data_IF_374087729830
#
_entry.id   IF_374087729830
#
_cell.length_a   1.000
_cell.length_b   1.000
_cell.length_c   1.000
_cell.angle_alpha   90.00
_cell.angle_beta   90.00
_cell.angle_gamma   90.00
#
_symmetry.space_group_name_H-M   'P 1'
#
loop_
_entity.id
_entity.type
_entity.pdbx_description
1 polymer ?
#
# COMPACT_ATOMS: atom_id res chain seq x y z
N UNK A 1 24.49 -15.97 24.60
CA UNK A 1 25.49 -15.18 24.03
C UNK A 1 26.62 -16.10 23.59
N UNK A 2 27.33 -15.74 22.32
CA UNK A 2 28.49 -16.10 22.14
C UNK A 2 29.56 -15.44 21.17
N UNK A 3 30.60 -16.66 20.71
CA UNK A 3 31.59 -15.73 19.98
C UNK A 3 31.65 -16.15 18.62
N UNK A 4 31.55 -15.43 17.51
CA UNK A 4 31.58 -15.73 16.01
C UNK A 4 32.44 -16.41 16.07
N UNK A 5 32.68 -17.66 15.32
CA UNK A 5 33.87 -18.58 15.29
C UNK A 5 34.30 -18.74 13.44
N UNK A 6 33.15 -18.99 12.77
CA UNK A 6 32.98 -18.84 11.23
C UNK A 6 31.84 -18.19 10.79
N UNK A 7 32.12 -17.43 9.50
CA UNK A 7 30.60 -16.60 9.08
C UNK A 7 30.71 -16.90 7.24
N UNK A 8 30.18 -18.13 7.01
CA UNK A 8 30.09 -18.60 5.18
C UNK A 8 28.80 -18.56 4.59
N UNK A 9 28.22 -18.22 3.80
CA UNK A 9 26.93 -18.07 3.47
C UNK A 9 25.88 -18.01 4.16
N UNK A 10 25.65 -17.33 4.76
CA UNK A 10 24.85 -16.70 5.67
C UNK A 10 25.08 -17.98 7.17
N UNK A 11 25.64 -18.76 6.84
CA UNK A 11 25.41 -19.55 7.96
C UNK A 11 26.95 -19.19 9.20
N UNK A 12 26.58 -19.29 10.43
CA UNK A 12 27.54 -18.77 11.61
C UNK A 12 27.28 -19.82 12.47
N UNK A 13 29.10 -20.24 12.52
CA UNK A 13 28.98 -21.16 13.79
C UNK A 13 29.53 -19.55 14.92
N UNK A 14 28.94 -20.40 16.20
CA UNK A 14 28.88 -19.20 16.99
C UNK A 14 29.48 -20.32 18.41
N UNK A 15 30.67 -20.21 18.71
CA UNK A 15 31.35 -20.91 19.87
C UNK A 15 30.42 -20.98 21.40
N UNK A 16 30.28 -22.38 21.65
CA UNK A 16 29.31 -22.83 22.77
C UNK A 16 28.13 -23.15 22.16
N UNK A 17 27.81 -22.75 21.04
CA UNK A 17 26.36 -23.15 20.34
C UNK A 17 26.71 -24.70 19.87
N UNK A 18 25.95 -25.73 19.83
CA UNK A 18 25.96 -27.22 19.10
C UNK A 18 25.62 -27.17 17.54
N UNK A 19 24.46 -25.99 17.83
CA UNK A 19 23.91 -25.76 16.18
C UNK A 19 23.77 -24.60 15.71
N UNK A 20 24.39 -25.62 14.26
CA UNK A 20 24.86 -23.77 13.39
C UNK A 20 23.85 -22.45 12.91
N UNK A 21 24.37 -21.55 13.46
CA UNK A 21 23.46 -20.42 12.87
C UNK A 21 22.72 -19.90 11.27
N UNK A 22 21.72 -20.26 11.36
CA UNK A 22 21.44 -19.59 9.59
C UNK A 22 21.07 -18.01 9.85
N UNK A 23 21.60 -17.07 9.22
CA UNK A 23 21.34 -15.60 8.99
C UNK A 23 20.70 -15.35 8.07
N UNK A 24 19.92 -15.74 7.45
CA UNK A 24 18.76 -14.94 6.52
C UNK A 24 18.80 -13.88 6.40
N UNK A 25 19.10 -13.20 5.37
CA UNK A 25 18.68 -12.39 4.53
C UNK A 25 17.68 -10.85 4.78
N UNK A 26 17.37 -11.29 5.58
CA UNK A 26 15.86 -10.74 6.72
C UNK A 26 16.34 -10.40 8.33
N UNK A 27 17.68 -11.14 8.15
CA UNK A 27 18.47 -10.74 9.65
C UNK A 27 18.29 -9.51 10.47
N UNK A 28 17.56 -8.67 11.67
CA UNK A 28 18.31 -7.70 12.05
C UNK A 28 19.93 -7.40 12.19
N UNK A 29 21.15 -7.46 11.83
CA UNK A 29 21.81 -7.37 11.67
C UNK A 29 22.83 -5.93 12.67
N UNK A 30 22.77 -5.81 14.04
CA UNK A 30 23.06 -4.39 14.61
C UNK A 30 24.72 -4.85 14.91
N UNK A 31 25.27 -3.93 14.28
CA UNK A 31 27.16 -3.93 14.21
C UNK A 31 27.56 -4.69 13.66
N UNK A 32 28.91 -4.26 13.33
CA UNK A 32 29.67 -5.05 12.26
C UNK A 32 29.93 -6.62 12.49
N UNK A 33 29.68 -7.34 12.33
CA UNK A 33 30.19 -8.86 12.73
C UNK A 33 31.14 -9.57 11.51
N UNK A 34 31.78 -9.87 12.89
CA UNK A 34 33.37 -10.03 12.16
C UNK A 34 34.11 -11.40 13.36
N UNK A 35 34.66 -12.22 12.70
CA UNK A 35 35.31 -13.72 13.53
C UNK A 35 36.01 -13.03 14.86
N UNK A 36 35.58 -13.46 16.13
CA UNK A 36 36.19 -13.38 17.36
C UNK A 36 35.19 -12.16 17.90
N UNK A 37 34.22 -11.69 17.30
CA UNK A 37 33.10 -10.76 17.91
C UNK A 37 32.40 -11.78 18.91
N UNK A 38 31.76 -11.21 20.21
CA UNK A 38 30.84 -11.95 20.76
C UNK A 38 29.40 -11.15 20.32
N UNK A 39 28.21 -11.78 20.46
CA UNK A 39 26.92 -11.99 19.52
C UNK A 39 26.16 -12.72 20.60
N UNK A 40 25.11 -11.76 20.62
CA UNK A 40 23.75 -11.94 21.24
C UNK A 40 22.64 -12.24 20.00
N UNK A 41 22.32 -13.28 19.87
CA UNK A 41 21.02 -13.93 18.92
C UNK A 41 19.92 -14.12 19.12
N UNK A 42 19.15 -13.47 18.94
CA UNK A 42 17.65 -13.95 19.02
C UNK A 42 17.08 -14.68 17.73
N UNK A 43 16.86 -16.05 17.84
CA UNK A 43 16.09 -16.47 16.55
C UNK A 43 15.12 -17.51 16.95
N UNK A 44 14.47 -18.50 16.27
CA UNK A 44 13.99 -19.75 16.86
C UNK A 44 14.66 -21.42 15.80
N UNK A 45 14.57 -21.95 16.64
CA UNK A 45 14.68 -23.52 16.02
C UNK A 45 13.74 -23.58 14.78
N UNK A 46 14.37 -24.16 13.74
CA UNK A 46 14.08 -24.77 12.40
C UNK A 46 13.71 -26.98 13.04
N UNK A 47 14.01 -27.48 13.96
CA UNK A 47 13.81 -28.76 14.57
C UNK A 47 14.63 -29.62 13.31
N UNK A 48 15.68 -29.02 12.89
CA UNK A 48 15.69 -29.77 11.80
C UNK A 48 17.59 -29.74 12.53
N UNK A 49 17.78 -29.07 13.52
CA UNK A 49 19.49 -28.64 14.37
C UNK A 49 20.02 -27.39 14.20
N UNK A 50 19.40 -26.62 13.06
CA UNK A 50 20.00 -25.17 12.97
C UNK A 50 18.86 -24.01 13.79
N UNK A 51 19.27 -22.97 13.91
CA UNK A 51 19.01 -22.11 14.75
C UNK A 51 19.18 -20.96 13.48
N UNK A 52 17.47 -20.60 13.33
CA UNK A 52 17.02 -19.51 12.62
C UNK A 52 17.32 -17.86 13.23
N UNK A 53 18.23 -17.14 12.96
CA UNK A 53 17.97 -15.45 13.42
C UNK A 53 17.27 -15.27 12.74
N UNK A 54 16.49 -13.92 14.09
CA UNK A 54 15.51 -12.87 13.64
C UNK A 54 16.59 -11.67 13.78
N UNK A 55 17.81 -11.61 14.99
CA UNK A 55 18.47 -10.83 15.02
C UNK A 55 19.72 -10.55 15.77
N UNK A 56 20.67 -10.32 15.37
CA UNK A 56 21.84 -10.34 16.07
C UNK A 56 22.40 -9.07 16.65
N UNK A 57 22.70 -8.90 17.42
CA UNK A 57 23.43 -7.87 17.97
C UNK A 57 24.84 -8.09 18.58
N UNK A 58 25.81 -7.72 17.96
CA UNK A 58 27.49 -7.77 18.14
C UNK A 58 27.81 -6.97 19.36
N UNK A 59 28.58 -7.75 20.28
CA UNK A 59 28.60 -7.25 21.64
C UNK A 59 30.05 -6.61 21.61
N UNK A 60 30.56 -5.30 22.07
CA UNK A 60 32.15 -5.41 22.63
C UNK A 60 32.40 -4.86 21.04
N UNK A 61 32.47 -3.50 20.71
CA UNK A 61 32.76 -3.24 19.27
C UNK A 61 32.58 -1.31 19.39
N UNK A 62 33.82 -0.66 20.29
CA UNK A 62 34.08 0.74 19.17
C UNK A 62 34.55 0.60 18.03
N UNK A 63 34.23 1.49 17.55
CA UNK A 63 34.53 1.57 15.89
C UNK A 63 36.12 1.73 15.38
N UNK A 64 36.93 1.56 16.21
CA UNK A 64 38.23 1.70 15.98
C UNK A 64 39.35 0.51 16.10
N UNK A 65 38.78 -0.09 15.81
CA UNK A 65 40.11 -1.39 16.34
C UNK A 65 39.38 -2.64 15.16
N UNK A 66 39.32 -2.67 13.84
CA UNK A 66 39.08 -4.01 13.22
C UNK A 66 40.60 -4.08 12.40
N UNK A 67 40.90 -5.07 12.67
CA UNK A 67 42.23 -5.85 11.57
C UNK A 67 42.01 -5.73 10.28
N UNK A 68 42.61 -5.20 9.90
CA UNK A 68 42.86 -5.01 8.04
C UNK A 68 42.96 -6.04 7.45
N UNK A 69 42.44 -6.84 6.57
CA UNK A 69 42.41 -8.02 5.77
C UNK A 69 43.82 -7.73 5.09
N UNK A 70 44.62 -8.82 5.08
CA UNK A 70 46.15 -9.00 4.31
C UNK A 70 45.35 -10.01 3.27
N UNK A 71 45.31 -9.61 2.05
CA UNK A 71 45.18 -10.33 0.85
C UNK A 71 46.84 -10.86 0.24
N UNK A 72 47.12 -12.11 -0.15
CA UNK A 72 47.67 -12.33 -1.02
C UNK A 72 47.55 -12.81 -2.29
N UNK A 73 48.44 -11.75 -3.24
CA UNK A 73 48.18 -11.97 -4.59
C UNK A 73 48.93 -12.93 -5.32
N UNK A 74 48.14 -13.97 -5.91
CA UNK A 74 48.70 -14.81 -7.12
C UNK A 74 48.40 -14.80 -7.89
N UNK A 75 48.95 -14.31 -9.12
CA UNK A 75 48.75 -13.97 -10.51
C UNK A 75 48.60 -15.30 -10.61
N UNK A 76 47.74 -15.33 -12.17
CA UNK A 76 48.67 -16.30 -13.93
C UNK A 76 46.85 -16.14 -14.49
N UNK A 77 47.06 -15.20 -15.92
CA UNK A 77 46.48 -15.25 -17.22
C UNK A 77 45.44 -14.60 -17.66
N UNK A 78 45.93 -13.67 -19.07
CA UNK A 78 45.08 -12.98 -19.44
C UNK A 78 45.00 -13.83 -21.13
N UNK A 79 43.53 -13.62 -20.95
CA UNK A 79 43.72 -14.70 -22.44
C UNK A 79 43.15 -13.02 -23.46
N UNK A 80 43.90 -12.57 -24.16
CA UNK A 80 43.81 -11.64 -25.21
C UNK A 80 42.11 -11.46 -25.59
N UNK A 81 41.89 -10.14 -25.49
CA UNK A 81 40.43 -10.06 -26.17
C UNK A 81 40.83 -9.96 -27.99
N UNK A 82 39.80 -10.30 -28.29
CA UNK A 82 39.81 -9.80 -29.96
C UNK A 82 38.22 -8.86 -29.96
N UNK A 83 38.43 -7.96 -30.83
CA UNK A 83 37.35 -6.49 -30.96
C UNK A 83 37.08 -7.00 -32.08
N UNK A 84 36.02 -7.62 -32.13
CA UNK A 84 34.81 -7.71 -33.87
C UNK A 84 33.85 -6.46 -33.31
N UNK A 85 34.10 -5.68 -34.07
CA UNK A 85 33.40 -4.17 -34.53
C UNK A 85 31.79 -4.69 -35.27
N UNK A 86 31.03 -5.02 -34.38
CA UNK A 86 29.99 -4.67 -35.03
C UNK A 86 28.78 -3.04 -35.35
N UNK A 87 28.86 -2.67 -36.60
CA UNK A 87 27.89 -1.50 -36.43
C UNK A 87 26.82 -1.02 -35.76
N UNK A 88 26.39 -0.26 -35.37
CA UNK A 88 24.56 -0.20 -35.19
C UNK A 88 24.04 -0.06 -35.65
N UNK A 89 22.61 -0.53 -35.44
CA UNK A 89 21.46 -0.31 -36.31
C UNK A 89 21.53 1.01 -36.66
N UNK A 90 20.57 1.30 -37.46
CA UNK A 90 20.16 3.03 -37.80
C UNK A 90 18.81 3.09 -37.59
N UNK A 91 18.53 3.61 -37.02
CA UNK A 91 17.13 4.29 -36.46
C UNK A 91 16.40 4.60 -37.59
N UNK A 92 15.38 3.95 -38.10
CA UNK A 92 14.72 4.35 -39.52
C UNK A 92 13.15 5.14 -38.86
N UNK A 93 12.97 6.50 -38.79
CA UNK A 93 11.56 7.05 -38.11
C UNK A 93 10.68 7.14 -39.17
N UNK A 94 9.44 6.58 -38.27
CA UNK A 94 8.27 6.24 -39.38
C UNK A 94 7.66 7.68 -38.59
N UNK A 95 6.75 8.33 -39.96
CA UNK A 95 5.86 9.53 -39.82
C UNK A 95 4.50 8.85 -38.97
N UNK A 96 4.29 9.29 -37.89
CA UNK A 96 2.92 9.45 -37.38
C UNK A 96 1.80 10.25 -38.11
N UNK A 97 0.59 9.81 -38.26
CA UNK A 97 -0.72 10.33 -38.40
C UNK A 97 -0.86 11.49 -36.98
N UNK A 98 -1.13 12.32 -38.12
CA UNK A 98 -1.88 13.69 -37.94
C UNK A 98 -3.06 13.55 -36.69
N UNK A 99 -3.50 14.27 -35.97
CA UNK A 99 -4.98 14.08 -35.46
C UNK A 99 -5.34 15.57 -35.82
N UNK A 100 -6.62 15.37 -36.57
CA UNK A 100 -7.69 16.53 -37.31
C UNK A 100 -8.61 17.15 -35.90
N UNK A 101 -8.43 18.05 -36.15
CA UNK A 101 -9.40 19.19 -35.27
C UNK A 101 -10.65 19.24 -35.46
N UNK A 102 -12.02 18.63 -35.80
CA UNK A 102 -13.31 19.12 -35.71
C UNK A 102 -13.59 19.95 -34.55
N UNK A 103 -13.79 21.35 -34.96
CA UNK A 103 -14.85 21.99 -34.23
C UNK A 103 -16.03 22.23 -34.19
N UNK A 104 -16.86 21.11 -33.09
CA UNK A 104 -18.64 21.60 -33.13
C UNK A 104 -18.78 22.60 -32.71
N UNK A 105 -19.15 23.77 -33.30
CA UNK A 105 -19.94 25.38 -33.11
C UNK A 105 -21.08 24.56 -31.96
N UNK A 106 -21.71 25.22 -31.09
CA UNK A 106 -22.66 25.21 -30.60
C UNK A 106 -23.35 26.22 -30.27
N UNK A 107 -24.50 27.10 -30.87
CA UNK A 107 -24.87 28.09 -30.94
C UNK A 107 -26.05 28.45 -31.11
N UNK A 108 -27.16 28.48 -30.21
CA UNK A 108 -28.46 29.59 -29.74
C UNK A 108 -29.09 29.72 -28.87
N UNK A 109 -28.80 31.17 -28.24
CA UNK A 109 -29.21 31.62 -27.13
C UNK A 109 -30.94 31.50 -27.70
N UNK A 110 -31.92 31.39 -26.91
CA UNK A 110 -33.33 31.78 -27.14
C UNK A 110 -33.46 32.52 -26.13
N UNK A 111 -33.73 34.11 -26.05
CA UNK A 111 -34.28 35.26 -25.43
C UNK A 111 -35.49 35.53 -26.20
N UNK A 112 -37.19 35.18 -25.48
CA UNK A 112 -38.21 35.77 -25.78
C UNK A 112 -38.38 36.67 -24.88
N UNK A 113 -38.27 38.11 -24.92
CA UNK A 113 -39.39 38.75 -24.67
C UNK A 113 -40.46 38.81 -25.30
N UNK A 114 -41.56 39.43 -25.30
CA UNK A 114 -42.21 40.68 -24.89
C UNK A 114 -43.62 40.47 -24.62
N UNK A 115 -44.11 41.76 -24.33
CA UNK A 115 -45.83 41.22 -22.93
C UNK A 115 -47.00 41.26 -23.93
N UNK A 116 -48.05 40.96 -22.82
CA UNK A 116 -49.43 41.28 -23.25
C UNK A 116 -50.14 42.48 -22.31
N UNK A 117 -49.92 43.72 -23.14
CA UNK A 117 -51.37 44.18 -22.67
C UNK A 117 -52.48 44.01 -22.61
N UNK A 118 -53.24 43.70 -22.05
CA UNK A 118 -54.79 43.89 -22.51
C UNK A 118 -55.50 45.11 -22.15
N UNK A 119 -56.28 45.46 -22.76
CA UNK A 119 -57.27 46.80 -22.38
C UNK A 119 -58.13 46.95 -21.78
N UNK A 120 -57.95 48.23 -20.66
CA UNK A 120 -58.96 48.66 -19.92
C UNK A 120 -60.40 48.37 -20.52
N UNK A 121 -61.50 47.49 -19.66
CA UNK A 121 -63.00 48.11 -19.85
C UNK A 121 -63.15 48.99 -19.22
N UNK A 122 -63.80 50.20 -19.27
CA UNK A 122 -64.53 50.91 -18.28
C UNK A 122 -65.86 50.62 -18.07
N UNK A 123 -66.30 50.11 -17.01
CA UNK A 123 -67.27 49.95 -16.20
C UNK A 123 -67.80 50.82 -15.26
N UNK A 124 -69.23 52.00 -15.83
CA UNK A 124 -69.93 52.32 -15.64
C UNK A 124 -70.21 52.24 -13.81
N UNK A 125 -70.86 53.65 -13.51
CA UNK A 125 -70.97 53.38 -11.94
C UNK A 125 -72.35 53.09 -11.66
N UNK A 126 -72.51 52.23 -11.60
CA UNK A 126 -74.39 51.70 -11.08
C UNK A 126 -74.70 52.08 -9.59
N UNK A 127 -75.30 52.85 -9.03
CA UNK A 127 -75.62 53.06 -7.84
C UNK A 127 -76.19 51.87 -7.41
N UNK A 128 -75.97 51.18 -6.30
CA UNK A 128 -76.73 50.01 -5.95
C UNK A 128 -76.09 49.75 -4.29
N UNK A 129 -76.58 49.76 -3.40
CA UNK A 129 -77.21 50.50 -1.96
C UNK A 129 -75.99 50.19 -1.33
N UNK A 130 -76.11 51.08 0.09
CA UNK A 130 -75.26 50.94 1.22
C UNK A 130 -75.33 49.62 2.04
N UNK A 131 -74.89 48.37 1.86
CA UNK A 131 -74.95 47.03 3.53
C UNK A 131 -74.60 47.81 4.32
N UNK A 132 -75.04 48.45 5.38
CA UNK A 132 -74.51 48.78 6.79
C UNK A 132 -73.74 47.59 7.46
N UNK A 133 -72.27 47.54 7.66
CA UNK A 133 -71.32 46.74 8.22
C UNK A 133 -72.37 46.29 9.66
N UNK A 134 -72.98 44.96 9.36
CA UNK A 134 -72.69 44.36 10.67
C UNK A 134 -71.56 44.19 11.40
N UNK A 135 -71.51 44.48 12.69
CA UNK A 135 -70.32 44.58 13.57
C UNK A 135 -70.11 42.75 13.53
N UNK A 136 -68.61 42.44 12.48
CA UNK A 136 -68.23 41.00 12.62
C UNK A 136 -67.65 41.19 14.10
N UNK A 137 -67.82 39.85 14.81
CA UNK A 137 -67.28 39.79 16.07
C UNK A 137 -65.67 39.08 15.50
N UNK A 138 -65.03 39.94 15.76
CA UNK A 138 -63.40 39.39 15.63
C UNK A 138 -62.77 38.51 16.47
N UNK A 139 -62.85 36.83 15.55
CA UNK A 139 -62.80 35.80 16.39
C UNK A 139 -61.08 36.27 17.21
N UNK A 140 -61.65 35.80 18.31
CA UNK A 140 -60.68 36.02 19.90
C UNK A 140 -59.31 35.08 19.25
N UNK A 141 -58.44 35.39 19.06
CA UNK A 141 -56.98 34.74 18.96
C UNK A 141 -57.26 33.50 20.66
N UNK A 142 -57.46 32.36 20.28
CA UNK A 142 -57.27 31.47 21.45
C UNK A 142 -56.16 31.46 21.31
N UNK A 143 -55.12 31.39 22.83
CA UNK A 143 -53.89 30.93 23.19
C UNK A 143 -53.39 29.64 22.56
N UNK A 144 -52.96 29.64 21.55
CA UNK A 144 -52.58 28.13 21.09
C UNK A 144 -51.46 27.92 22.18
N UNK A 145 -51.64 26.49 22.58
CA UNK A 145 -50.53 25.72 23.84
C UNK A 145 -49.42 26.15 23.73
N UNK A 146 -48.94 26.88 24.31
CA UNK A 146 -46.83 26.29 23.31
C UNK A 146 -46.96 25.40 24.17
N UNK A 147 -45.70 24.91 23.14
CA UNK A 147 -45.40 23.79 22.91
C UNK A 147 -45.11 22.65 23.95
N UNK A 148 -45.22 22.24 24.89
CA UNK A 148 -44.55 21.59 26.23
C UNK A 148 -43.52 20.92 25.62
N UNK A 149 -42.02 21.03 26.78
CA UNK A 149 -40.92 21.04 26.34
C UNK A 149 -41.02 19.51 26.15
N UNK A 150 -40.92 18.57 25.09
CA UNK A 150 -40.28 17.47 24.91
C UNK A 150 -39.09 17.45 25.46
N UNK A 151 -39.47 16.03 26.69
CA UNK A 151 -37.92 15.84 27.15
C UNK A 151 -36.97 15.32 26.28
N UNK A 152 -35.81 15.87 25.90
CA UNK A 152 -34.64 15.42 25.08
C UNK A 152 -33.97 14.15 25.95
N UNK A 153 -33.84 13.29 25.01
CA UNK A 153 -33.51 11.75 25.67
C UNK A 153 -31.92 11.99 26.13
N UNK A 154 -31.20 12.02 26.95
CA UNK A 154 -29.67 12.37 27.15
C UNK A 154 -28.95 10.97 26.15
N UNK A 155 -27.70 11.26 26.34
CA UNK A 155 -26.67 10.60 25.23
C UNK A 155 -26.47 8.94 26.49
N UNK A 156 -26.61 8.12 26.05
CA UNK A 156 -25.99 7.01 26.76
C UNK A 156 -24.82 6.05 25.83
N UNK A 157 -24.08 5.34 26.97
CA UNK A 157 -22.81 4.46 26.67
C UNK A 157 -23.23 3.47 25.55
N UNK A 158 -22.57 3.16 24.61
CA UNK A 158 -22.28 2.05 23.19
C UNK A 158 -21.52 1.44 22.76
N UNK A 159 -21.45 0.69 21.75
CA UNK A 159 -20.54 -0.21 21.29
C UNK A 159 -20.97 -0.15 20.04
N UNK A 160 -20.16 -0.28 18.79
CA UNK A 160 -20.46 -0.46 17.53
C UNK A 160 -19.16 -1.58 16.82
N UNK A 161 -19.40 -2.51 16.34
CA UNK A 161 -18.23 -3.22 15.85
C UNK A 161 -18.25 -3.44 14.40
N UNK A 162 -17.33 -3.47 13.30
CA UNK A 162 -17.77 -3.20 12.08
C UNK A 162 -15.99 -3.07 11.30
N UNK A 163 -16.22 -3.01 9.92
CA UNK A 163 -15.05 -2.61 8.79
C UNK A 163 -15.29 -0.88 8.76
N UNK A 164 -14.42 -0.65 8.56
CA UNK A 164 -13.93 0.79 7.92
C UNK A 164 -13.94 1.00 6.78
N UNK A 165 -15.23 1.35 6.14
CA UNK A 165 -15.90 1.45 4.78
C UNK A 165 -15.51 2.68 4.43
N UNK A 166 -15.61 3.94 5.24
CA UNK A 166 -14.97 5.53 4.71
C UNK A 166 -14.25 5.78 5.79
N UNK A 167 -12.93 6.99 5.42
CA UNK A 167 -12.77 8.04 6.49
C UNK A 167 -12.73 9.44 6.27
N UNK A 168 -13.12 10.17 7.21
CA UNK A 168 -12.78 11.47 7.05
C UNK A 168 -12.02 12.24 8.26
N UNK A 169 -11.94 13.39 8.49
CA UNK A 169 -11.28 13.85 9.37
C UNK A 169 -12.15 13.91 11.31
N UNK A 170 -13.29 13.67 10.95
CA UNK A 170 -14.30 14.25 11.75
C UNK A 170 -15.04 12.85 11.70
N UNK A 171 -15.17 12.20 10.98
CA UNK A 171 -16.37 11.33 11.37
C UNK A 171 -15.82 9.86 9.93
N UNK A 172 -15.47 8.89 10.45
CA UNK A 172 -15.64 7.55 9.88
C UNK A 172 -17.21 6.86 9.39
N UNK A 173 -17.38 5.94 8.46
CA UNK A 173 -18.22 5.17 8.18
C UNK A 173 -17.70 3.69 8.64
N UNK A 174 -18.83 2.89 9.64
CA UNK A 174 -17.65 2.16 9.72
C UNK A 174 -18.86 1.04 9.69
N UNK A 175 -19.33 -0.17 8.86
CA UNK A 175 -20.11 -1.14 8.47
C UNK A 175 -21.93 -0.47 8.28
N UNK A 176 -21.77 0.29 7.68
CA UNK A 176 -23.15 0.84 7.22
C UNK A 176 -23.41 2.09 8.30
N UNK A 177 -22.65 2.26 9.79
CA UNK A 177 -23.01 3.56 10.38
C UNK A 177 -21.74 4.45 10.32
N UNK A 178 -22.46 5.84 10.69
CA UNK A 178 -21.29 7.16 10.78
C UNK A 178 -20.85 7.03 12.35
N UNK A 179 -20.06 7.05 12.69
CA UNK A 179 -18.88 6.81 13.50
C UNK A 179 -18.14 8.92 13.45
N UNK A 180 -18.79 9.74 14.50
CA UNK A 180 -18.40 11.18 14.64
C UNK A 180 -16.89 10.95 15.67
N UNK A 181 -16.02 11.76 14.91
CA UNK A 181 -14.89 11.72 15.86
C UNK A 181 -14.84 13.09 16.27
N UNK A 182 -13.93 13.16 17.53
CA UNK A 182 -14.08 14.33 19.21
C UNK A 182 -12.38 14.24 18.24
N UNK A 183 -11.58 15.54 18.85
CA UNK A 183 -10.09 15.79 19.10
C UNK A 183 -10.06 15.25 20.50
N UNK A 184 -10.75 14.04 21.66
CA UNK A 184 -10.28 13.40 22.80
C UNK A 184 -10.72 12.08 22.11
N UNK A 185 -11.24 12.00 20.67
CA UNK A 185 -11.29 10.23 20.50
C UNK A 185 -9.91 9.63 20.51
N UNK A 186 -9.56 8.53 21.49
CA UNK A 186 -8.48 7.27 21.42
C UNK A 186 -8.30 6.95 20.25
N UNK A 187 -7.74 6.38 19.84
CA UNK A 187 -7.55 5.50 18.47
C UNK A 187 -6.47 4.77 18.64
N UNK A 188 -6.43 3.26 19.27
CA UNK A 188 -5.74 2.11 19.20
C UNK A 188 -5.23 1.49 18.33
N UNK A 189 -4.24 1.67 17.33
CA UNK A 189 -3.88 1.07 16.03
C UNK A 189 -2.52 0.26 16.52
N UNK A 190 -2.84 -0.40 17.95
CA UNK A 190 -1.04 -1.50 18.28
C UNK A 190 -1.40 -2.77 17.41
N UNK A 191 -2.97 -3.57 16.82
CA UNK A 191 -2.72 -4.06 16.03
C UNK A 191 -2.78 -4.03 14.34
N UNK A 192 -2.88 -2.24 13.92
CA UNK A 192 -2.12 -2.35 12.63
C UNK A 192 -3.21 -0.98 12.66
N UNK A 193 -2.94 0.08 11.50
CA UNK A 193 -3.61 0.98 11.34
C UNK A 193 -4.79 1.41 11.16
N UNK A 194 -5.36 1.92 11.22
CA UNK A 194 -6.82 2.30 11.29
C UNK A 194 -7.32 2.71 10.05
N UNK A 195 -6.77 2.49 9.02
CA UNK A 195 -7.41 2.56 7.83
C UNK A 195 -8.64 2.13 7.20
N UNK A 196 -9.29 2.25 6.06
CA UNK A 196 -10.44 1.63 5.38
C UNK A 196 -9.96 0.64 4.91
N UNK A 197 -10.89 -0.89 5.34
CA UNK A 197 -10.90 -2.01 5.27
C UNK A 197 -10.55 -2.96 6.98
N UNK A 198 -10.19 -1.73 7.64
CA UNK A 198 -9.80 -2.46 8.90
C UNK A 198 -10.90 -2.74 9.60
N UNK A 199 -11.38 -3.86 10.41
CA UNK A 199 -12.63 -4.26 11.10
C UNK A 199 -11.97 -3.55 12.57
N UNK A 200 -13.37 -2.97 13.25
CA UNK A 200 -12.29 -1.72 14.28
C UNK A 200 -13.81 -1.65 15.59
N UNK A 201 -13.45 -2.14 16.71
CA UNK A 201 -14.55 -1.92 17.92
C UNK A 201 -14.27 -0.49 18.21
N UNK A 202 -15.39 0.34 18.42
CA UNK A 202 -15.71 1.49 18.52
C UNK A 202 -16.58 1.50 20.17
N UNK A 203 -16.02 2.22 21.01
CA UNK A 203 -16.92 2.70 22.13
C UNK A 203 -16.86 4.20 22.09
N UNK A 204 -18.24 4.65 22.79
CA UNK A 204 -18.48 5.49 22.66
C UNK A 204 -20.06 6.19 23.02
N UNK A 205 -20.61 7.28 23.05
CA UNK A 205 -21.49 8.13 23.35
C UNK A 205 -22.91 8.10 22.16
N UNK A 206 -24.08 7.09 22.43
CA UNK A 206 -25.02 7.51 21.48
C UNK A 206 -25.67 8.77 21.58
N UNK A 207 -26.00 9.58 20.76
CA UNK A 207 -26.89 10.77 20.91
C UNK A 207 -28.38 10.47 20.31
N UNK A 208 -29.26 10.49 21.16
CA UNK A 208 -30.53 10.11 20.37
C UNK A 208 -31.28 11.14 19.58
N UNK A 209 -30.61 12.58 19.89
CA UNK A 209 -30.94 13.55 19.12
C UNK A 209 -30.35 14.65 19.06
N UNK A 210 -29.60 15.00 17.91
CA UNK A 210 -30.08 14.91 16.97
C UNK A 210 -29.25 12.99 16.54
N UNK A 211 -29.57 12.18 15.95
CA UNK A 211 -29.55 10.49 16.28
C UNK A 211 -27.65 11.03 15.90
N UNK A 212 -26.91 10.00 16.23
CA UNK A 212 -25.67 10.04 16.37
C UNK A 212 -25.02 8.87 17.04
N UNK A 213 -23.61 8.34 16.74
CA UNK A 213 -22.55 7.48 17.46
C UNK A 213 -21.24 8.31 17.70
N UNK A 214 -20.86 9.11 18.56
CA UNK A 214 -19.85 10.35 19.09
C UNK A 214 -18.81 8.79 19.69
N UNK A 215 -17.55 8.83 19.07
CA UNK A 215 -16.41 7.49 19.57
C UNK A 215 -15.66 8.41 20.48
N UNK A 216 -15.40 7.93 21.58
CA UNK A 216 -14.30 7.98 23.14
C UNK A 216 -13.05 7.02 22.67
N UNK A 217 -13.19 5.82 22.03
CA UNK A 217 -12.26 5.00 21.79
C UNK A 217 -12.45 4.10 20.98
N UNK A 218 -11.59 4.18 19.54
CA UNK A 218 -11.38 3.06 18.41
C UNK A 218 -10.32 2.23 18.81
N UNK A 219 -10.39 0.70 18.87
CA UNK A 219 -9.43 -0.23 18.66
C UNK A 219 -9.33 -0.89 17.57
N UNK A 220 -8.45 -0.78 16.24
CA UNK A 220 -8.40 -1.85 15.79
C UNK A 220 -8.32 -3.28 16.18
N UNK A 221 -8.63 -4.08 15.83
CA UNK A 221 -9.22 -5.48 16.10
C UNK A 221 -8.89 -5.92 15.35
N UNK A 222 -9.09 -6.24 13.25
CA UNK A 222 -8.10 -7.06 12.58
C UNK A 222 -7.81 -5.81 11.91
N UNK A 223 -6.37 -6.01 10.92
CA UNK A 223 -6.49 -5.84 9.75
C UNK A 223 -6.06 -6.84 8.54
N UNK A 224 -7.13 -6.65 8.17
CA UNK A 224 -7.33 -8.07 7.22
C UNK A 224 -6.23 -7.46 5.69
N UNK A 225 -5.13 -7.28 5.53
CA UNK A 225 -4.19 -7.18 4.48
C UNK A 225 -3.34 -8.56 4.61
N UNK A 226 -3.97 -9.42 3.31
CA UNK A 226 -2.66 -10.22 3.20
C UNK A 226 -1.24 -9.90 2.63
N UNK A 227 -0.31 -9.85 2.95
CA UNK A 227 1.21 -9.11 2.54
C UNK A 227 1.81 -10.40 1.95
N UNK A 228 2.70 -10.31 0.71
CA UNK A 228 2.81 -11.12 0.05
C UNK A 228 4.73 -10.86 -0.54
N UNK A 229 5.32 -11.09 -0.28
CA UNK A 229 6.75 -11.25 -1.31
C UNK A 229 7.07 -12.57 -2.08
N UNK A 230 7.23 -11.90 -3.13
CA UNK A 230 7.53 -13.14 -4.16
C UNK A 230 8.38 -12.57 -5.73
N UNK A 231 9.49 -13.57 -5.83
CA UNK A 231 10.35 -13.27 -7.18
C UNK A 231 9.69 -14.09 -8.34
N UNK A 232 9.96 -13.24 -9.46
CA UNK A 232 9.32 -13.95 -10.46
C UNK A 232 9.81 -13.02 -11.76
N UNK A 233 9.54 -14.27 -12.89
CA UNK A 233 10.06 -13.61 -14.37
C UNK A 233 9.09 -12.21 -14.70
N UNK A 234 8.99 -11.30 -15.32
CA UNK A 234 7.96 -10.33 -15.61
C UNK A 234 7.70 -10.22 -16.99
N UNK A 235 6.24 -11.26 -17.02
CA UNK A 235 5.78 -11.80 -18.21
C UNK A 235 5.00 -11.02 -19.24
N UNK A 236 4.23 -10.15 -18.50
CA UNK A 236 4.11 -8.85 -19.11
C UNK A 236 3.96 -7.51 -18.84
N UNK A 237 3.94 -6.43 -19.18
CA UNK A 237 3.37 -4.93 -18.97
C UNK A 237 2.09 -4.28 -19.52
N UNK A 238 1.06 -3.72 -18.83
CA UNK A 238 0.04 -3.18 -19.20
C UNK A 238 0.08 -2.21 -18.37
N UNK A 239 0.84 -0.76 -18.84
CA UNK A 239 0.40 0.36 -18.16
C UNK A 239 0.85 -0.01 -17.08
N UNK A 240 -0.21 0.47 -15.90
CA UNK A 240 0.39 -0.05 -13.83
C UNK A 240 0.11 -1.63 -13.76
N UNK A 241 -0.83 -2.20 -14.64
CA UNK A 241 -0.66 -3.87 -14.04
C UNK A 241 0.15 -4.57 -14.97
N UNK A 242 1.09 -5.37 -13.79
CA UNK A 242 2.24 -6.30 -14.12
C UNK A 242 1.81 -7.89 -14.14
N UNK A 243 2.07 -8.90 -14.96
CA UNK A 243 2.63 -10.07 -14.91
C UNK A 243 3.39 -10.57 -13.97
N UNK A 244 3.97 -10.97 -13.20
CA UNK A 244 5.05 -11.29 -12.49
C UNK A 244 4.98 -12.70 -11.64
N UNK A 245 5.75 -13.68 -12.65
CA UNK A 245 5.79 -15.24 -12.40
C UNK A 245 4.28 -15.56 -12.65
N UNK A 246 2.97 -15.89 -12.17
CA UNK A 246 1.84 -16.32 -12.06
C UNK A 246 0.93 -15.62 -11.79
N UNK A 247 1.22 -13.80 -11.32
CA UNK A 247 0.58 -13.15 -9.92
C UNK A 247 0.57 -11.99 -10.73
N UNK A 248 -0.59 -11.37 -10.87
CA UNK A 248 -1.08 -9.87 -11.33
C UNK A 248 -0.86 -9.28 -10.19
N UNK A 249 -0.12 -8.13 -10.83
CA UNK A 249 0.40 -6.85 -9.90
C UNK A 249 -0.10 -5.78 -10.43
N UNK A 250 -0.95 -4.51 -9.80
CA UNK A 250 -0.68 -3.06 -9.79
C UNK A 250 0.24 -2.71 -9.35
N UNK A 251 0.75 -1.54 -9.76
CA UNK A 251 2.23 -1.51 -9.57
C UNK A 251 1.89 0.21 -9.57
N UNK A 252 1.26 0.68 -9.53
CA UNK A 252 0.76 2.35 -9.89
C UNK A 252 1.21 2.96 -8.31
N UNK A 253 1.46 2.32 -7.46
CA UNK A 253 1.76 2.79 -6.21
C UNK A 253 3.15 2.53 -5.59
N UNK A 254 3.94 1.57 -6.50
CA UNK A 254 4.62 1.48 -5.84
C UNK A 254 6.18 1.67 -6.10
N UNK A 255 6.90 1.68 -5.14
CA UNK A 255 8.51 2.46 -5.68
C UNK A 255 9.54 0.95 -6.17
N UNK A 256 9.71 1.51 -7.69
CA UNK A 256 10.28 0.53 -8.58
C UNK A 256 11.95 0.91 -8.50
N UNK A 257 12.75 -0.20 -8.44
CA UNK A 257 14.44 0.05 -8.66
C UNK A 257 14.71 -1.12 -9.68
N UNK A 258 15.29 -0.48 -10.63
CA UNK A 258 15.90 -1.08 -11.74
C UNK A 258 14.99 -0.52 -12.94
N UNK A 259 15.64 -1.37 -14.26
CA UNK A 259 14.04 -0.90 -15.56
C UNK A 259 13.66 -2.03 -15.68
N UNK A 260 12.54 -2.10 -15.77
CA UNK A 260 11.67 -3.21 -15.85
C UNK A 260 11.46 -3.15 -17.37
N UNK A 261 11.41 -4.65 -18.03
CA UNK A 261 11.21 -4.96 -19.26
C UNK A 261 10.86 -6.60 -18.84
N UNK A 262 9.93 -7.04 -20.12
CA UNK A 262 9.38 -8.26 -19.93
C UNK A 262 10.42 -9.42 -20.06
N UNK A 263 10.75 -10.24 -19.32
CA UNK A 263 11.66 -11.42 -19.68
C UNK A 263 12.90 -10.83 -18.16
N UNK A 264 12.51 -10.02 -17.46
CA UNK A 264 13.35 -9.64 -16.54
C UNK A 264 13.09 -9.82 -15.30
N UNK A 265 13.86 -10.88 -14.22
CA UNK A 265 13.50 -10.97 -12.75
C UNK A 265 12.79 -10.02 -12.04
N UNK A 266 11.52 -10.10 -10.86
CA UNK A 266 11.57 -8.74 -9.96
C UNK A 266 11.04 -9.43 -8.74
N UNK A 267 11.53 -9.02 -7.71
CA UNK A 267 11.16 -9.11 -6.33
C UNK A 267 10.22 -8.01 -6.18
N UNK A 268 8.77 -8.56 -5.80
CA UNK A 268 7.54 -8.09 -5.30
C UNK A 268 6.79 -8.14 -4.19
N UNK A 269 7.15 -6.93 -3.10
CA UNK A 269 6.67 -6.71 -2.47
C UNK A 269 4.96 -6.41 -2.26
N UNK A 270 4.11 -7.00 -2.40
CA UNK A 270 2.74 -6.77 -2.29
C UNK A 270 1.88 -6.77 -1.66
N UNK A 271 0.53 -6.01 -0.63
CA UNK A 271 -0.60 -6.69 -0.22
C UNK A 271 -1.90 -6.30 -1.37
N UNK A 272 -2.83 -6.92 -0.74
CA UNK A 272 -3.83 -7.03 -1.20
C UNK A 272 -5.20 -6.90 0.05
N UNK A 273 -6.18 -6.76 -0.18
CA UNK A 273 -7.50 -7.13 0.60
C UNK A 273 -7.84 -8.59 0.03
N UNK A 274 -8.81 -9.24 0.58
CA UNK A 274 -9.04 -10.47 0.46
C UNK A 274 -9.83 -10.53 -1.15
N UNK A 275 -9.42 -11.18 -1.75
CA UNK A 275 -10.36 -11.06 -3.55
C UNK A 275 -9.88 -9.74 -4.28
N UNK A 276 -8.92 -9.03 -3.66
CA UNK A 276 -8.47 -8.01 -4.50
C UNK A 276 -7.09 -8.31 -5.02
N UNK A 277 -7.15 -7.29 -6.17
CA UNK A 277 -5.92 -7.32 -7.17
C UNK A 277 -4.52 -6.95 -6.05
N UNK A 278 -3.51 -7.73 -6.39
CA UNK A 278 -2.13 -7.52 -5.93
C UNK A 278 -2.04 -5.89 -6.21
N UNK A 279 -1.54 -5.27 -5.08
CA UNK A 279 -0.92 -3.49 -4.72
C UNK A 279 0.25 -3.94 -4.41
N UNK A 280 1.25 -3.66 -5.26
CA UNK A 280 2.85 -3.81 -5.04
C UNK A 280 3.28 -2.33 -4.29
N UNK A 281 3.80 -2.48 -3.58
CA UNK A 281 4.63 -1.72 -2.39
C UNK A 281 6.10 -0.98 -3.04
N UNK A 282 6.65 -2.47 -3.31
CA UNK A 282 7.90 -2.16 -3.48
C UNK A 282 8.42 -3.39 -4.86
N UNK A 283 9.21 -2.91 -5.49
CA UNK A 283 9.35 -3.54 -7.39
C UNK A 283 10.61 -3.57 -7.57
N UNK A 284 11.68 -4.65 -7.22
CA UNK A 284 13.03 -4.31 -7.02
C UNK A 284 13.52 -5.38 -9.03
N UNK A 285 13.69 -4.93 -9.61
CA UNK A 285 14.28 -5.36 -10.99
C UNK A 285 15.60 -6.03 -10.81
N UNK A 286 15.95 -7.06 -11.57
CA UNK A 286 16.94 -7.81 -11.70
C UNK A 286 17.26 -7.37 -12.80
N UNK A 287 18.61 -6.38 -12.59
CA UNK A 287 19.02 -6.25 -14.08
C UNK A 287 20.61 -6.73 -14.66
N UNK A 288 20.72 -8.17 -13.55
CA UNK A 288 22.08 -8.66 -13.83
C UNK A 288 21.69 -9.46 -15.05
N UNK A 289 22.93 -9.31 -15.84
CA UNK A 289 22.86 -10.11 -17.30
C UNK A 289 23.47 -11.28 -17.10
N UNK A 290 22.05 -12.32 -17.33
CA UNK A 290 21.72 -13.59 -17.16
C UNK A 290 22.76 -14.05 -18.33
N UNK A 291 23.60 -15.25 -18.67
CA UNK A 291 23.99 -15.79 -19.58
C UNK A 291 23.60 -17.29 -19.87
N UNK A 292 22.97 -17.58 -20.62
CA UNK A 292 22.11 -19.29 -20.91
C UNK A 292 23.39 -19.41 -21.21
N UNK A 293 23.81 -20.47 -20.48
CA UNK A 293 24.77 -20.96 -20.94
C UNK A 293 24.13 -22.85 -21.50
N UNK A 294 23.93 -23.12 -22.84
CA UNK A 294 23.70 -24.41 -23.80
C UNK A 294 24.71 -25.49 -24.16
N UNK A 295 24.66 -26.64 -23.66
CA UNK A 295 25.34 -27.87 -24.31
C UNK A 295 25.16 -28.79 -23.25
N UNK A 296 25.81 -29.50 -23.23
CA UNK A 296 26.32 -31.19 -22.72
C UNK A 296 26.85 -30.85 -21.30
N UNK A 297 26.02 -31.38 -20.20
CA UNK A 297 26.94 -31.32 -19.20
C UNK A 297 28.64 -32.00 -18.88
N UNK A 298 29.27 -32.17 -19.15
CA UNK A 298 30.40 -32.57 -19.12
C UNK A 298 31.12 -32.91 -17.80
N UNK A 299 30.99 -32.20 -17.04
CA UNK A 299 30.93 -32.71 -15.54
C UNK A 299 30.57 -31.79 -14.24
N UNK A 300 29.45 -32.62 -12.73
CA UNK A 300 29.42 -31.53 -11.81
C UNK A 300 30.12 -32.10 -10.85
N UNK A 301 30.73 -30.60 -10.04
CA UNK A 301 30.85 -30.72 -8.77
C UNK A 301 30.64 -29.93 -8.09
N UNK A 302 30.00 -30.75 -6.50
CA UNK A 302 29.16 -29.46 -5.89
C UNK A 302 27.66 -28.62 -6.69
N UNK A 303 28.31 -27.47 -6.31
CA UNK A 303 27.53 -26.10 -7.41
C UNK A 303 28.06 -25.68 -8.60
N UNK A 304 29.39 -26.37 -9.04
CA UNK A 304 29.96 -25.53 -10.06
C UNK A 304 29.51 -27.16 -11.04
N UNK A 305 29.34 -26.62 -12.72
CA UNK A 305 28.90 -27.49 -13.53
C UNK A 305 29.47 -27.05 -14.75
N UNK A 306 30.03 -27.98 -15.20
CA UNK A 306 30.97 -27.59 -16.87
C UNK A 306 29.97 -28.21 -17.64
N UNK A 307 29.84 -27.00 -18.64
CA UNK A 307 28.82 -27.42 -19.63
C UNK A 307 29.23 -27.17 -21.30
N UNK A 308 29.50 -27.97 -21.73
CA UNK A 308 30.50 -27.54 -23.12
C UNK A 308 31.73 -27.15 -22.73
N UNK A 309 32.52 -27.13 -22.20
CA UNK A 309 33.72 -26.82 -21.27
C UNK A 309 33.60 -25.24 -20.81
N UNK A 310 32.62 -24.63 -20.44
CA UNK A 310 32.55 -23.92 -19.34
C UNK A 310 31.70 -24.23 -18.15
N UNK A 311 32.44 -23.25 -17.19
CA UNK A 311 32.12 -23.32 -15.88
C UNK A 311 30.80 -22.56 -15.89
N UNK A 312 30.21 -23.17 -15.09
CA UNK A 312 28.61 -22.43 -15.03
C UNK A 312 28.52 -22.50 -12.78
N UNK A 313 28.27 -21.67 -12.26
CA UNK A 313 28.43 -21.58 -10.65
C UNK A 313 26.51 -21.74 -10.89
N UNK A 314 26.38 -22.59 -9.95
CA UNK A 314 24.39 -22.60 -9.76
C UNK A 314 23.86 -22.76 -8.43
N UNK A 315 24.49 -21.37 -8.28
CA UNK A 315 23.10 -21.38 -6.71
C UNK A 315 22.08 -20.58 -7.26
N UNK A 316 21.37 -21.27 -6.50
CA UNK A 316 19.76 -21.27 -6.59
C UNK A 316 19.09 -19.80 -6.11
N UNK A 317 18.19 -19.63 -6.94
CA UNK A 317 17.38 -18.05 -6.89
C UNK A 317 16.63 -18.40 -5.70
#
# INVERSE_FOLDING_TARGET
>A
MGTIETMLDGVWTIGGMTMALVVPGDTEVIGIPAAGRQVLVTGYSDGQGRLIARRVMVIGGDSNNAPSPTATATSTGTPVRAIVTVAPPTNTATPSPSPTNTPVASATPTSTATPTVTATATVTPTNTPTVTATPTTTPSVTPTASPTPTATLAPYPGSHYGLIEEKHPTWWLVSGRQILLTPDTEIDESAGPAEVGAEVAVEGLIIPDPPAFQATFIRVTRYDYEFKEWTGVIRSITGSVWLVGDTTVDVSGATITGTPGVGMIATVQAQRRANSVWQATTVVVDESEYEYVFGVIDSIVANIWVVDGRTVDVFGA
#
